data_IF_332566882137
#
_entry.id   IF_332566882137
#
_cell.length_a   1.000
_cell.length_b   1.000
_cell.length_c   1.000
_cell.angle_alpha   90.00
_cell.angle_beta   90.00
_cell.angle_gamma   90.00
#
_symmetry.space_group_name_H-M   'P 1'
#
loop_
_entity.id
_entity.type
_entity.pdbx_description
1 polymer ?
#
# COMPACT_ATOMS: atom_id res chain seq x y z
N UNK A 1 -9.12 -4.50 -14.49
CA UNK A 1 -9.48 -3.91 -16.04
C UNK A 1 -8.79 -2.47 -16.25
N UNK A 2 -8.84 -1.74 -15.51
CA UNK A 2 -7.45 -0.68 -15.67
C UNK A 2 -6.15 -0.97 -15.76
N UNK A 3 -5.84 -1.78 -15.25
CA UNK A 3 -4.34 -2.20 -15.58
C UNK A 3 -4.20 -3.37 -17.20
N UNK A 4 -4.68 -3.91 -17.50
CA UNK A 4 -4.95 -4.37 -18.96
C UNK A 4 -4.87 -3.57 -20.23
N UNK A 5 -5.37 -1.90 -19.96
CA UNK A 5 -5.11 -1.05 -20.91
C UNK A 5 -4.62 0.23 -20.91
N UNK A 6 -4.04 0.37 -19.58
CA UNK A 6 -3.12 1.57 -19.21
C UNK A 6 -1.50 0.67 -18.25
N UNK A 7 -0.59 1.38 -19.13
CA UNK A 7 1.32 0.54 -18.96
C UNK A 7 0.77 0.70 -17.47
N UNK A 8 1.77 -0.32 -17.07
CA UNK A 8 1.52 -0.58 -15.20
C UNK A 8 2.20 0.24 -14.90
N UNK A 9 3.37 0.81 -15.43
CA UNK A 9 4.23 1.92 -15.00
C UNK A 9 3.74 3.53 -14.54
N UNK A 10 2.58 3.39 -15.61
CA UNK A 10 1.88 5.19 -15.41
C UNK A 10 0.90 4.70 -14.50
N UNK A 11 0.01 3.69 -14.52
CA UNK A 11 -1.06 3.27 -13.74
C UNK A 11 -0.45 3.87 -12.09
N UNK A 12 0.47 2.56 -11.73
CA UNK A 12 1.07 3.00 -10.16
C UNK A 12 1.73 4.14 -9.96
N UNK A 13 2.74 5.08 -10.72
CA UNK A 13 2.75 6.08 -10.52
C UNK A 13 2.03 7.23 -10.45
N UNK A 14 0.48 7.09 -11.10
CA UNK A 14 -0.26 8.06 -11.45
C UNK A 14 -1.13 7.98 -10.08
N UNK A 15 -1.33 6.75 -9.70
CA UNK A 15 -1.85 6.30 -8.54
C UNK A 15 -1.47 6.76 -7.12
N UNK A 16 -0.01 6.61 -7.07
CA UNK A 16 0.84 7.19 -5.87
C UNK A 16 0.66 8.44 -6.06
N UNK A 17 0.96 9.17 -7.59
CA UNK A 17 1.21 11.02 -7.19
C UNK A 17 -0.46 11.35 -6.72
N UNK A 18 -1.36 10.94 -6.82
CA UNK A 18 -2.79 11.27 -7.02
C UNK A 18 -3.00 10.98 -5.10
N UNK A 19 -2.83 9.43 -4.59
CA UNK A 19 -2.35 9.08 -3.09
C UNK A 19 -1.82 10.53 -2.34
N UNK A 20 -0.72 10.97 -2.89
CA UNK A 20 0.16 12.03 -1.99
C UNK A 20 -0.47 13.09 -2.06
N UNK A 21 -1.16 13.32 -3.75
CA UNK A 21 -1.67 15.09 -3.23
C UNK A 21 -3.09 14.92 -2.08
N UNK A 22 -3.59 14.17 -1.60
CA UNK A 22 -4.88 13.64 -1.48
C UNK A 22 -4.76 13.89 0.17
N UNK A 23 -3.47 13.64 0.19
CA UNK A 23 -3.07 13.22 1.80
C UNK A 23 -2.49 14.39 2.09
N UNK A 24 -2.10 15.58 1.67
CA UNK A 24 -1.53 16.75 1.72
C UNK A 24 -2.49 17.63 2.13
N UNK A 25 -3.58 17.71 1.12
CA UNK A 25 -4.70 18.24 1.26
C UNK A 25 -5.46 18.19 2.63
N UNK A 26 -5.43 16.71 3.31
CA UNK A 26 -5.62 16.32 4.67
C UNK A 26 -5.44 17.78 5.86
N UNK A 27 -3.93 18.05 5.54
CA UNK A 27 -3.58 18.57 6.42
C UNK A 27 -4.31 20.18 6.74
N UNK A 28 -4.41 20.84 5.95
CA UNK A 28 -5.63 21.86 5.62
C UNK A 28 -7.23 21.64 6.08
N UNK A 29 -7.64 20.09 6.39
CA UNK A 29 -9.11 19.82 6.72
C UNK A 29 -9.48 20.55 8.09
N UNK A 30 -10.10 21.52 7.79
CA UNK A 30 -10.71 22.16 9.13
C UNK A 30 -12.13 21.27 9.84
N UNK A 31 -12.66 20.78 8.55
CA UNK A 31 -13.89 19.74 8.89
C UNK A 31 -13.73 18.13 9.10
N UNK A 32 -14.40 17.74 9.52
CA UNK A 32 -14.48 16.24 9.32
C UNK A 32 -15.53 15.67 8.56
N UNK A 33 -16.36 16.15 7.82
CA UNK A 33 -16.71 16.03 6.26
C UNK A 33 -15.71 15.83 5.28
N UNK A 34 -14.73 17.11 5.76
CA UNK A 34 -13.77 17.14 4.92
C UNK A 34 -13.11 16.13 4.55
N UNK A 35 -12.40 15.69 5.82
CA UNK A 35 -11.56 14.33 5.80
C UNK A 35 -12.25 12.97 5.19
N UNK A 36 -13.38 12.99 5.30
CA UNK A 36 -14.05 11.44 4.96
C UNK A 36 -14.03 11.87 3.81
N UNK A 37 -14.53 12.52 2.97
CA UNK A 37 -14.49 13.10 1.57
C UNK A 37 -12.87 12.60 0.77
N UNK A 38 -11.73 13.35 1.61
CA UNK A 38 -10.65 12.98 1.00
C UNK A 38 -9.88 11.56 1.54
N UNK A 39 -10.56 11.07 2.56
CA UNK A 39 -10.10 9.77 2.42
C UNK A 39 -10.88 8.34 1.57
N UNK A 40 -11.92 8.66 1.22
CA UNK A 40 -12.60 8.14 0.15
C UNK A 40 -12.06 8.16 -0.92
N UNK A 41 -11.49 9.55 -1.76
CA UNK A 41 -10.43 9.59 -2.78
C UNK A 41 -8.95 9.14 -2.43
N UNK A 42 -8.44 9.30 -1.15
CA UNK A 42 -7.16 8.49 -1.03
C UNK A 42 -7.06 7.05 -1.17
N UNK A 43 -8.50 6.15 -0.60
CA UNK A 43 -8.96 4.94 -0.37
C UNK A 43 -9.07 4.27 -2.18
N UNK A 44 -9.89 5.05 -3.18
CA UNK A 44 -10.03 5.03 -4.11
C UNK A 44 -8.78 4.91 -4.93
N UNK A 45 -7.73 5.90 -4.76
CA UNK A 45 -6.36 5.20 -5.44
C UNK A 45 -5.70 4.30 -5.37
N UNK A 46 -5.98 4.02 -3.58
CA UNK A 46 -5.01 3.13 -3.06
C UNK A 46 -5.54 1.79 -3.23
N UNK A 47 -6.81 1.42 -3.60
CA UNK A 47 -7.33 0.77 -3.98
C UNK A 47 -6.31 0.10 -5.33
N UNK A 48 -6.28 0.53 -6.08
CA UNK A 48 -5.68 0.01 -7.36
C UNK A 48 -4.08 -0.10 -7.24
N UNK A 49 -3.10 0.20 -6.33
CA UNK A 49 -2.02 0.02 -6.18
C UNK A 49 -1.51 -1.30 -5.85
N UNK A 50 -2.25 -1.96 -5.02
CA UNK A 50 -1.86 -3.67 -4.58
C UNK A 50 -1.92 -4.51 -5.56
N UNK A 51 -3.20 -4.81 -6.45
CA UNK A 51 -3.22 -5.49 -7.38
C UNK A 51 -2.43 -4.91 -9.09
N UNK A 52 -1.99 -3.66 -8.77
CA UNK A 52 -1.03 -3.35 -9.79
C UNK A 52 0.42 -3.53 -9.38
N UNK A 53 0.53 -3.89 -8.44
CA UNK A 53 2.32 -4.29 -7.63
C UNK A 53 2.08 -5.89 -7.85
N UNK A 54 1.11 -6.39 -7.86
CA UNK A 54 0.94 -8.15 -7.66
C UNK A 54 1.00 -8.54 -9.38
N UNK A 55 0.60 -7.35 -10.28
CA UNK A 55 0.28 -7.70 -11.81
C UNK A 55 1.94 -7.65 -12.41
N UNK A 56 2.66 -6.93 -11.84
CA UNK A 56 4.61 -6.04 -12.98
C UNK A 56 4.31 -7.84 -11.83
N UNK A 57 4.34 -7.93 -10.41
CA UNK A 57 5.45 -9.49 -10.43
C UNK A 57 5.01 -10.81 -11.09
N UNK A 58 3.83 -10.81 -11.38
CA UNK A 58 3.08 -11.93 -12.05
C UNK A 58 3.47 -11.76 -13.42
N UNK A 59 3.86 -10.17 -14.33
CA UNK A 59 4.31 -10.62 -15.69
C UNK A 59 5.60 -10.68 -15.74
N UNK A 60 6.31 -10.46 -14.32
CA UNK A 60 8.23 -10.36 -14.76
C UNK A 60 8.63 -12.11 -14.20
N UNK A 61 7.84 -12.31 -13.27
CA UNK A 61 8.14 -13.76 -12.48
C UNK A 61 7.47 -15.21 -12.71
N UNK A 62 8.30 -16.04 -12.74
CA UNK A 62 7.79 -17.40 -12.13
C UNK A 62 7.28 -17.89 -11.21
N UNK A 63 6.22 -18.60 -11.33
CA UNK A 63 5.35 -19.52 -10.32
C UNK A 63 5.83 -19.70 -9.11
N UNK A 64 7.34 -20.44 -9.40
CA UNK A 64 8.09 -20.69 -8.42
C UNK A 64 8.79 -19.44 -7.05
N UNK A 65 8.64 -18.23 -8.10
CA UNK A 65 9.45 -16.97 -7.99
C UNK A 65 8.57 -15.78 -7.45
N UNK A 66 7.26 -16.21 -7.76
CA UNK A 66 6.59 -15.33 -7.37
C UNK A 66 6.46 -14.93 -5.86
N UNK A 67 5.86 -15.91 -5.20
CA UNK A 67 5.73 -16.50 -4.00
C UNK A 67 6.73 -15.67 -3.09
N UNK A 68 7.93 -15.78 -2.96
CA UNK A 68 9.25 -15.37 -2.23
C UNK A 68 9.04 -13.53 -2.61
N UNK A 69 9.22 -13.13 -3.55
CA UNK A 69 9.15 -11.91 -4.25
C UNK A 69 8.04 -11.45 -3.55
N UNK A 70 6.35 -11.67 -3.46
CA UNK A 70 5.59 -11.01 -2.95
C UNK A 70 5.23 -10.71 -1.36
N UNK A 71 6.53 -12.19 -0.81
CA UNK A 71 6.69 -11.80 0.85
C UNK A 71 7.74 -10.89 0.76
N UNK A 72 8.61 -10.67 0.18
CA UNK A 72 9.60 -9.39 0.46
C UNK A 72 8.80 -7.99 0.54
N UNK A 73 7.71 -8.01 -0.47
CA UNK A 73 6.86 -6.63 -0.82
C UNK A 73 5.67 -6.49 0.02
N UNK A 74 5.38 -7.75 1.36
CA UNK A 74 4.12 -7.77 2.20
C UNK A 74 5.48 -7.12 3.22
N UNK A 75 7.25 -7.83 3.15
CA UNK A 75 7.73 -7.08 4.80
C UNK A 75 7.76 -5.59 4.61
N UNK A 76 8.06 -4.97 3.25
CA UNK A 76 8.75 -3.55 3.16
C UNK A 76 7.23 -3.30 3.62
N UNK A 77 5.90 -3.32 3.43
CA UNK A 77 4.57 -2.78 3.66
C UNK A 77 4.43 -2.99 5.24
N UNK A 78 4.89 -4.16 6.17
CA UNK A 78 5.18 -4.15 7.48
C UNK A 78 6.41 -3.16 7.94
N UNK A 79 7.59 -3.47 7.48
CA UNK A 79 8.67 -2.07 7.86
C UNK A 79 7.91 -0.95 7.58
N UNK A 80 7.54 -0.27 7.09
CA UNK A 80 7.33 1.16 6.51
C UNK A 80 5.76 1.51 7.76
N UNK A 81 4.81 0.73 8.39
CA UNK A 81 4.11 0.84 9.13
C UNK A 81 4.49 1.03 10.38
N UNK A 82 5.88 0.00 11.12
CA UNK A 82 6.90 0.42 12.08
C UNK A 82 7.40 1.43 12.13
N UNK A 83 8.19 1.91 10.87
CA UNK A 83 8.90 3.33 10.76
C UNK A 83 8.12 4.46 10.62
N UNK A 84 6.93 4.92 10.44
CA UNK A 84 5.54 5.57 10.32
C UNK A 84 4.99 5.72 12.26
N UNK A 85 5.29 4.98 12.77
CA UNK A 85 4.67 5.27 14.31
C UNK A 85 5.71 5.58 15.19
N UNK A 86 7.20 5.91 14.61
CA UNK A 86 8.58 6.58 15.24
C UNK A 86 8.50 7.56 14.98
N UNK A 87 8.29 7.97 13.54
CA UNK A 87 8.10 9.47 12.72
C UNK A 87 6.81 10.04 13.77
N UNK A 88 5.54 9.65 13.79
CA UNK A 88 4.40 10.47 14.18
C UNK A 88 5.09 10.24 16.02
N UNK A 89 5.77 9.75 16.82
CA UNK A 89 6.24 10.08 18.26
C UNK A 89 7.67 11.45 18.14
N UNK A 90 8.42 11.32 16.89
CA UNK A 90 9.22 12.04 17.17
C UNK A 90 8.99 13.60 16.26
N UNK A 91 7.86 13.30 15.46
CA UNK A 91 6.91 14.62 15.32
C UNK A 91 5.87 15.42 16.40
N UNK A 92 5.46 14.53 16.93
CA UNK A 92 4.78 15.16 17.92
C UNK A 92 5.49 15.40 19.51
N UNK A 93 7.26 15.36 19.66
CA UNK A 93 7.79 15.71 20.46
C UNK A 93 8.25 17.15 20.42
N UNK A 94 8.39 17.38 18.84
CA UNK A 94 9.54 18.16 18.06
C UNK A 94 8.80 19.35 17.54
N UNK A 95 7.42 19.12 17.09
CA UNK A 95 6.05 19.37 16.45
C UNK A 95 4.97 20.73 16.84
N UNK A 96 4.92 19.90 18.23
CA UNK A 96 3.54 20.86 18.74
C UNK A 96 3.80 21.89 19.04
N UNK A 97 3.04 22.61 18.22
CA UNK A 97 2.84 24.46 18.50
C UNK A 97 4.20 24.97 17.31
N UNK A 98 4.66 23.92 17.02
CA UNK A 98 5.47 24.78 15.80
C UNK A 98 4.98 25.22 14.64
N UNK A 99 5.33 26.49 14.18
CA UNK A 99 4.53 27.11 13.39
C UNK A 99 2.79 27.29 13.16
N UNK A 100 2.00 27.31 14.96
CA UNK A 100 0.63 27.45 14.65
C UNK A 100 -0.21 25.64 14.46
N UNK A 101 0.63 24.84 14.17
CA UNK A 101 -0.16 24.02 13.60
C UNK A 101 0.29 22.61 14.64
N UNK A 102 -1.09 21.60 14.48
CA UNK A 102 -1.15 20.40 15.78
C UNK A 102 0.23 19.68 14.92
N UNK A 103 0.60 18.86 16.26
CA UNK A 103 1.99 17.39 15.47
C UNK A 103 1.10 16.56 14.37
N UNK A 104 -0.12 16.40 14.31
CA UNK A 104 -0.63 15.34 13.51
C UNK A 104 -0.75 15.89 12.41
N UNK A 105 -0.98 17.10 12.10
CA UNK A 105 -1.11 17.93 10.84
C UNK A 105 0.33 17.67 9.55
N UNK A 106 1.17 17.94 10.70
CA UNK A 106 2.42 18.25 10.07
C UNK A 106 2.76 16.54 9.39
N UNK A 107 2.32 14.92 10.38
CA UNK A 107 2.64 13.81 9.45
C UNK A 107 2.19 13.54 8.24
N UNK A 108 0.95 14.62 7.40
CA UNK A 108 1.01 14.75 6.68
C UNK A 108 1.76 15.42 5.57
N UNK A 109 2.21 16.51 5.55
CA UNK A 109 3.56 17.12 4.86
C UNK A 109 4.44 16.43 4.94
N UNK A 110 4.68 15.75 5.69
CA UNK A 110 5.93 14.98 5.53
C UNK A 110 5.33 13.51 4.58
N UNK A 111 4.52 12.79 4.85
CA UNK A 111 4.25 11.80 3.86
C UNK A 111 4.13 12.99 2.45
N UNK A 112 3.56 13.66 2.24
CA UNK A 112 3.78 14.06 0.83
C UNK A 112 5.61 14.60 0.32
N UNK A 113 6.12 15.16 1.14
CA UNK A 113 7.21 15.57 0.84
C UNK A 113 8.08 14.14 0.46
N UNK A 114 7.87 13.05 1.72
CA UNK A 114 8.70 12.07 0.90
C UNK A 114 7.78 11.09 -0.07
N UNK A 115 6.68 10.97 -0.24
CA UNK A 115 5.89 10.58 -1.17
C UNK A 115 6.03 10.86 -2.48
N UNK A 116 5.90 12.50 -2.85
CA UNK A 116 6.36 12.42 -4.45
C UNK A 116 7.50 12.22 -4.69
N UNK A 117 9.07 12.35 -4.18
CA UNK A 117 10.17 11.89 -4.79
C UNK A 117 10.21 10.21 -4.87
N UNK A 118 9.14 9.48 -4.38
CA UNK A 118 9.29 8.08 -4.33
C UNK A 118 8.05 7.68 -5.45
N UNK A 119 7.32 8.59 -5.99
CA UNK A 119 6.27 8.52 -6.94
C UNK A 119 7.00 8.71 -8.01
N UNK A 120 7.55 9.87 -8.03
CA UNK A 120 8.28 10.31 -9.41
C UNK A 120 9.56 8.96 -9.43
N UNK A 121 10.21 8.68 -8.49
CA UNK A 121 11.21 7.24 -9.08
C UNK A 121 10.51 6.12 -9.37
N UNK A 122 9.62 5.66 -8.84
CA UNK A 122 8.62 4.56 -9.30
C UNK A 122 8.38 4.82 -10.94
N UNK A 123 8.31 5.98 -10.84
CA UNK A 123 8.09 6.57 -12.79
C UNK A 123 9.00 6.32 -13.41
N UNK A 124 10.41 6.25 -13.11
CA UNK A 124 11.36 5.62 -13.82
C UNK A 124 12.12 4.25 -13.57
N UNK A 125 11.88 3.62 -12.25
CA UNK A 125 12.62 2.35 -11.95
C UNK A 125 11.08 1.20 -12.29
N UNK A 126 10.12 1.75 -12.21
CA UNK A 126 8.95 0.93 -12.39
C UNK A 126 9.17 0.07 -14.00
N UNK A 127 9.16 -0.94 -13.94
CA UNK A 127 9.43 -1.69 -15.61
C UNK A 127 7.74 -1.82 -16.07
N UNK A 128 7.73 -1.82 -17.11
CA UNK A 128 6.42 -1.93 -18.05
C UNK A 128 6.73 -3.67 -18.01
N UNK A 129 5.34 -4.35 -18.70
CA UNK A 129 4.87 -5.54 -18.97
C UNK A 129 6.93 -6.16 -19.76
N UNK A 130 6.95 -7.08 -19.97
CA UNK A 130 8.43 -7.41 -21.11
C UNK A 130 8.21 -7.16 -22.01
N UNK A 131 6.85 -7.77 -22.35
CA UNK A 131 6.71 -7.53 -24.15
C UNK A 131 6.26 -5.60 -24.66
N UNK A 132 5.95 -4.70 -23.75
CA UNK A 132 5.43 -3.18 -24.16
C UNK A 132 6.65 -2.28 -24.43
N UNK A 133 7.71 -2.82 -23.18
CA UNK A 133 8.44 -1.11 -23.35
C UNK A 133 9.48 -1.10 -23.16
N UNK A 134 10.88 -0.71 -23.39
CA UNK A 134 12.37 -0.71 -23.34
C UNK A 134 12.57 -0.22 -21.79
N UNK A 135 12.74 -1.34 -21.03
CA UNK A 135 13.50 -0.71 -19.35
C UNK A 135 14.62 -0.29 -19.96
N UNK A 136 14.77 1.25 -19.16
CA UNK A 136 15.97 1.78 -19.26
C UNK A 136 17.86 1.12 -18.91
N UNK A 137 16.99 0.48 -18.16
CA UNK A 137 18.07 -0.55 -17.18
C UNK A 137 18.49 -1.63 -17.76
N UNK A 138 17.38 -2.52 -18.91
CA UNK A 138 18.04 -3.67 -19.67
C UNK A 138 18.40 -3.65 -20.64
N UNK A 139 18.98 -4.95 -20.88
CA UNK A 139 19.74 -5.17 -22.61
C UNK A 139 18.57 -6.04 -23.39
N UNK A 140 18.50 -5.50 -24.42
CA UNK A 140 17.41 -6.52 -25.41
C UNK A 140 17.68 -7.64 -25.63
N UNK A 141 19.07 -8.61 -25.18
CA UNK A 141 19.02 -9.64 -24.97
C UNK A 141 18.59 -10.64 -23.61
N UNK A 142 18.87 -9.69 -22.42
CA UNK A 142 18.50 -10.09 -21.10
C UNK A 142 16.30 -10.30 -20.92
N UNK A 143 16.22 -8.83 -22.01
CA UNK A 143 14.59 -9.14 -22.47
C UNK A 143 14.25 -10.22 -22.82
N UNK A 144 14.55 -10.92 -23.93
CA UNK A 144 14.40 -11.53 -24.56
C UNK A 144 14.60 -13.32 -23.39
N UNK A 145 15.66 -12.99 -23.00
CA UNK A 145 15.58 -14.70 -22.26
C UNK A 145 14.79 -14.14 -20.77
N UNK A 146 14.13 -13.35 -20.31
CA UNK A 146 13.09 -13.03 -19.71
C UNK A 146 11.43 -13.72 -20.26
N UNK A 147 11.60 -13.50 -21.66
CA UNK A 147 10.10 -13.42 -22.43
C UNK A 147 10.08 -15.08 -22.59
N UNK A 148 11.34 -15.44 -23.25
CA UNK A 148 11.49 -16.69 -23.86
C UNK A 148 11.27 -17.97 -22.43
N UNK A 149 11.90 -17.47 -21.32
CA UNK A 149 11.42 -17.75 -19.64
C UNK A 149 9.96 -17.89 -18.97
N UNK A 150 9.13 -16.57 -19.87
CA UNK A 150 8.00 -16.91 -19.66
C UNK A 150 6.89 -17.48 -20.18
N UNK A 151 7.21 -18.20 -21.42
CA UNK A 151 7.07 -18.61 -22.38
C UNK A 151 6.75 -19.91 -22.37
N UNK A 152 8.31 -20.95 -22.00
CA UNK A 152 7.76 -22.24 -21.36
C UNK A 152 6.88 -22.55 -20.50
N UNK A 153 6.29 -21.84 -19.48
CA UNK A 153 5.06 -21.66 -18.31
C UNK A 153 3.80 -21.93 -18.81
N UNK A 154 3.71 -21.45 -20.76
CA UNK A 154 2.27 -21.02 -20.81
C UNK A 154 1.63 -19.98 -20.22
N UNK A 155 2.46 -18.54 -19.43
CA UNK A 155 1.95 -17.70 -18.87
C UNK A 155 1.62 -16.65 -19.70
N UNK A 156 0.99 -16.87 -20.39
CA UNK A 156 0.90 -15.42 -21.50
C UNK A 156 -0.53 -14.67 -20.76
N UNK A 157 -0.14 -14.09 -20.10
CA UNK A 157 -1.31 -13.05 -18.90
C UNK A 157 -2.38 -12.29 -20.35
N UNK A 158 -1.49 -12.22 -21.75
CA UNK A 158 -2.27 -12.02 -22.50
C UNK A 158 -3.74 -12.84 -23.37
N UNK A 159 -3.38 -14.39 -23.28
CA UNK A 159 -4.50 -14.80 -23.32
C UNK A 159 -5.60 -15.28 -23.18
N UNK A 160 -6.11 -14.27 -21.61
CA UNK A 160 -7.53 -14.19 -21.25
C UNK A 160 -8.06 -13.77 -21.92
N UNK A 161 -8.61 -13.66 -23.14
CA UNK A 161 -9.85 -13.43 -23.79
C UNK A 161 -10.80 -12.63 -22.47
N UNK A 162 -11.51 -11.58 -22.54
CA UNK A 162 -12.29 -11.72 -21.56
C UNK A 162 -13.59 -12.10 -22.65
N UNK A 163 -14.07 -13.21 -20.75
CA UNK A 163 -15.25 -13.74 -21.45
C UNK A 163 -16.37 -13.67 -20.05
N UNK A 164 -17.42 -13.12 -20.17
CA UNK A 164 -18.62 -12.67 -19.10
C UNK A 164 -18.50 -14.03 -18.28
N UNK A 165 -18.49 -15.43 -18.96
CA UNK A 165 -18.67 -16.55 -18.39
C UNK A 165 -17.73 -16.79 -17.73
N UNK A 166 -16.33 -15.88 -17.49
CA UNK A 166 -15.46 -16.35 -16.59
C UNK A 166 -15.39 -15.37 -15.39
N UNK A 167 -16.18 -14.50 -15.23
CA UNK A 167 -16.80 -13.34 -14.78
C UNK A 167 -17.45 -14.16 -13.91
N UNK A 168 -18.69 -14.80 -14.45
CA UNK A 168 -19.39 -15.41 -13.85
C UNK A 168 -19.35 -16.72 -12.89
N UNK A 169 -18.14 -17.83 -13.55
CA UNK A 169 -17.74 -18.39 -12.51
C UNK A 169 -16.83 -18.14 -11.52
N UNK A 170 -16.05 -17.07 -11.91
CA UNK A 170 -15.11 -16.29 -10.48
C UNK A 170 -15.72 -16.08 -9.84
N UNK A 171 -17.05 -15.09 -10.04
CA UNK A 171 -18.41 -14.88 -9.06
C UNK A 171 -19.22 -15.57 -8.20
N UNK A 172 -19.30 -16.99 -8.53
CA UNK A 172 -20.37 -18.43 -8.59
C UNK A 172 -19.28 -18.79 -7.72
N UNK A 173 -17.65 -18.83 -7.74
CA UNK A 173 -16.59 -19.62 -7.01
C UNK A 173 -16.84 -19.55 -5.37
N UNK A 174 -17.64 -20.87 -4.65
CA UNK A 174 -16.76 -20.89 -3.03
C UNK A 174 -15.87 -20.40 -2.55
N UNK A 175 -14.78 -20.60 -3.27
CA UNK A 175 -13.13 -20.32 -3.18
C UNK A 175 -13.28 -18.95 -2.74
N UNK A 176 -14.05 -18.01 -3.60
CA UNK A 176 -13.38 -16.73 -3.91
C UNK A 176 -14.24 -16.20 -2.05
N UNK A 177 -15.25 -16.28 -1.77
CA UNK A 177 -15.95 -16.21 -0.66
C UNK A 177 -15.47 -16.59 0.57
N UNK A 178 -14.90 -17.64 0.41
CA UNK A 178 -14.56 -18.36 1.70
C UNK A 178 -12.90 -17.91 1.59
N UNK A 179 -12.62 -17.43 0.88
CA UNK A 179 -10.95 -16.24 0.25
C UNK A 179 -11.08 -15.31 1.48
N UNK A 180 -12.23 -14.40 1.19
CA UNK A 180 -12.48 -13.16 1.39
C UNK A 180 -13.08 -13.28 2.87
N UNK A 181 -13.85 -14.31 3.13
CA UNK A 181 -14.36 -14.88 4.70
C UNK A 181 -12.90 -14.91 5.78
N UNK A 182 -12.51 -15.73 5.03
CA UNK A 182 -10.75 -16.18 5.99
C UNK A 182 -10.31 -14.75 5.62
N UNK A 183 -9.82 -14.19 5.14
CA UNK A 183 -8.62 -12.75 5.03
C UNK A 183 -9.63 -11.11 5.89
N UNK A 184 -11.17 -11.50 5.96
CA UNK A 184 -11.69 -10.42 6.84
C UNK A 184 -11.66 -10.88 8.29
N UNK A 185 -11.67 -12.35 8.39
CA UNK A 185 -11.17 -13.04 9.93
C UNK A 185 -9.75 -12.93 10.51
N UNK A 186 -9.09 -12.79 9.65
CA UNK A 186 -7.43 -12.88 9.71
C UNK A 186 -7.34 -10.99 9.94
N UNK A 187 -8.10 -10.38 8.97
CA UNK A 187 -7.74 -8.82 9.67
C UNK A 187 -8.47 -8.52 10.50
N UNK A 188 -9.22 -9.11 11.42
CA UNK A 188 -10.12 -8.54 12.05
C UNK A 188 -9.43 -9.01 13.54
N UNK A 189 -8.63 -10.01 13.74
CA UNK A 189 -8.20 -10.83 14.37
C UNK A 189 -6.63 -10.92 14.25
N UNK A 190 -5.59 -10.69 13.87
CA UNK A 190 -4.57 -10.85 13.96
C UNK A 190 -3.48 -9.74 13.12
N UNK A 191 -4.48 -8.67 12.42
CA UNK A 191 -4.07 -7.83 11.06
C UNK A 191 -3.91 -6.43 12.00
N UNK A 192 -4.29 -5.40 10.92
CA UNK A 192 -3.98 -4.00 11.19
C UNK A 192 -4.42 -3.68 12.22
N UNK A 193 -5.51 -4.29 12.30
CA UNK A 193 -6.60 -3.83 13.22
C UNK A 193 -6.08 -4.29 14.80
N UNK A 194 -5.33 -5.30 14.78
CA UNK A 194 -4.56 -5.52 16.63
C UNK A 194 -3.84 -4.08 17.17
N UNK A 195 -2.64 -3.76 16.04
CA UNK A 195 -2.54 -2.36 16.24
C UNK A 195 -3.26 -0.73 16.82
N UNK A 196 -4.80 -0.80 15.99
CA UNK A 196 -5.45 -0.12 16.45
C UNK A 196 -5.58 0.14 17.45
N UNK A 197 -6.75 -1.50 17.61
CA UNK A 197 -7.23 -1.73 19.24
C UNK A 197 -5.94 -1.38 20.16
N UNK A 198 -4.79 -2.11 20.04
CA UNK A 198 -3.98 -1.72 21.13
C UNK A 198 -4.02 0.05 21.36
N UNK A 199 -3.85 0.88 20.35
CA UNK A 199 -3.42 2.01 20.52
C UNK A 199 -4.38 2.51 21.40
N UNK A 200 -6.11 1.81 21.16
CA UNK A 200 -7.23 2.38 22.04
C UNK A 200 -7.10 1.97 23.52
N UNK A 201 -6.74 1.18 23.45
CA UNK A 201 -6.80 0.24 24.67
C UNK A 201 -6.04 1.04 25.82
N UNK A 202 -4.55 1.47 24.87
CA UNK A 202 -3.64 2.05 26.12
C UNK A 202 -4.08 3.31 26.57
N UNK A 203 -5.19 4.37 25.24
CA UNK A 203 -5.61 5.41 25.90
C UNK A 203 -7.03 5.14 26.81
N UNK A 204 -7.10 3.65 27.09
CA UNK A 204 -8.57 3.74 27.79
C UNK A 204 -7.83 3.62 29.19
N UNK A 205 -6.53 2.51 29.13
CA UNK A 205 -5.67 2.81 30.78
C UNK A 205 -5.38 4.13 31.39
N UNK A 206 -6.57 4.58 32.08
CA UNK A 206 -6.54 5.78 33.19
C UNK A 206 -6.39 5.49 34.60
N UNK A 207 -5.44 6.13 35.39
CA UNK A 207 -4.93 6.04 36.26
C UNK A 207 -5.32 7.48 37.36
N UNK A 208 -6.34 7.25 38.29
CA UNK A 208 -6.43 8.76 38.79
C UNK A 208 -7.06 9.48 37.89
N UNK A 209 -7.94 9.17 37.03
CA UNK A 209 -8.22 10.19 36.10
C UNK A 209 -7.33 10.51 34.99
N UNK A 210 -6.26 10.36 34.88
CA UNK A 210 -5.05 11.07 33.88
C UNK A 210 -4.80 9.42 33.35
N UNK A 211 -4.03 9.49 32.03
CA UNK A 211 -3.66 8.70 31.16
C UNK A 211 -2.42 8.09 32.06
N UNK A 212 -2.46 7.10 31.80
CA UNK A 212 -1.37 5.66 32.72
C UNK A 212 -0.06 6.24 31.88
N UNK A 213 -0.39 5.93 29.99
CA UNK A 213 0.63 6.37 29.72
C UNK A 213 0.63 7.93 28.44
N UNK A 214 2.14 8.28 28.35
CA UNK A 214 2.15 9.59 27.24
C UNK A 214 1.53 8.79 26.38
N UNK A 215 1.42 10.19 24.86
CA UNK A 215 1.11 10.36 23.67
C UNK A 215 2.16 9.18 23.35
N UNK A 216 3.43 9.42 23.13
CA UNK A 216 4.79 9.07 22.90
C UNK A 216 4.80 7.58 22.83
N UNK A 217 4.13 7.30 24.30
CA UNK A 217 3.75 5.67 24.45
C UNK A 217 3.13 5.14 23.78
N UNK A 218 1.90 5.78 23.46
CA UNK A 218 0.84 5.01 23.17
C UNK A 218 1.03 4.92 21.44
N UNK A 219 2.08 6.11 21.25
CA UNK A 219 2.41 5.50 19.96
C UNK A 219 3.50 4.45 19.22
N UNK A 220 4.66 4.39 20.26
CA UNK A 220 5.88 3.73 20.41
C UNK A 220 5.12 2.27 20.83
N UNK A 221 4.49 1.94 21.49
CA UNK A 221 3.96 0.29 22.43
C UNK A 221 3.42 -0.09 21.22
N UNK A 222 2.24 0.08 20.21
CA UNK A 222 2.02 -0.64 19.94
C UNK A 222 2.88 -1.08 17.93
N UNK A 223 3.81 -0.12 18.09
CA UNK A 223 4.45 -0.57 16.34
C UNK A 223 5.38 -2.28 16.90
N UNK A 224 5.83 -2.08 17.82
CA UNK A 224 6.21 -3.52 18.36
C UNK A 224 5.36 -4.92 17.71
N UNK A 225 4.39 -4.71 17.89
CA UNK A 225 3.18 -5.48 17.18
C UNK A 225 2.79 -5.77 15.66
N UNK A 226 3.67 -4.16 15.01
CA UNK A 226 3.74 -4.38 13.65
C UNK A 226 5.21 -5.26 13.39
N UNK A 227 5.84 -5.86 14.28
CA UNK A 227 6.92 -6.71 14.57
C UNK A 227 6.88 -8.24 13.95
N UNK A 228 5.81 -8.92 14.81
CA UNK A 228 5.59 -10.03 14.23
C UNK A 228 3.91 -10.16 13.72
#
# INVERSE_FOLDING_TARGET
MALTVVEPRYWLSTCTMFWSFFVLFMYKAESAKAIYVLRFFTGLFESGAIPGAFYIIGSWYRSSEISRRSSIFMFSSVGGQMVSGYIQAGLYHNMNHHMGLAAWRWVFIFDFVIGIPVALFGFFCCPDEPRSSKVWWMTEKERQICIDRLADEDRDAMKASWNIAAFKRIFSSWQLYAFCVAWAVMECTCGVNLQRWMTLYLKSLKVNGHNKYSIEKINNLPTIIGCV
#
